data_IF_159176674209
#
_entry.id   IF_159176674209
#
_cell.length_a   1.000
_cell.length_b   1.000
_cell.length_c   1.000
_cell.angle_alpha   90.00
_cell.angle_beta   90.00
_cell.angle_gamma   90.00
#
_symmetry.space_group_name_H-M   'P 1'
#
loop_
_entity.id
_entity.type
_entity.pdbx_description
1 polymer ?
#
# COMPACT_ATOMS: atom_id res chain seq x y z
N UNK A 1 -40.47 57.34 14.75
CA UNK A 1 -39.06 56.98 14.41
C UNK A 1 -38.80 55.48 14.67
N UNK A 2 -38.35 55.00 13.70
CA UNK A 2 -38.23 53.82 13.19
C UNK A 2 -36.75 53.52 12.32
N UNK A 3 -36.11 52.94 13.54
CA UNK A 3 -35.14 52.42 13.24
C UNK A 3 -34.47 50.95 12.80
N UNK A 4 -34.31 51.03 11.13
CA UNK A 4 -34.68 49.85 10.22
C UNK A 4 -32.88 48.94 10.27
N UNK A 5 -33.22 48.01 10.91
CA UNK A 5 -32.47 46.88 10.28
C UNK A 5 -31.15 47.17 9.30
N UNK A 6 -30.09 46.74 9.87
CA UNK A 6 -28.49 46.97 9.00
C UNK A 6 -27.64 45.78 9.05
N UNK A 7 -27.57 44.50 9.75
CA UNK A 7 -26.44 43.60 10.20
C UNK A 7 -26.89 42.04 10.13
N UNK A 8 -27.81 41.95 9.32
CA UNK A 8 -27.73 40.92 8.89
C UNK A 8 -27.72 40.04 7.27
N UNK A 9 -26.55 40.26 6.94
CA UNK A 9 -26.39 39.97 5.39
C UNK A 9 -25.07 39.40 5.32
N UNK A 10 -24.10 39.72 6.32
CA UNK A 10 -22.99 39.25 5.81
C UNK A 10 -22.18 38.16 6.36
N UNK A 11 -23.18 37.05 7.14
CA UNK A 11 -22.49 35.81 7.33
C UNK A 11 -23.11 34.35 6.27
N UNK A 12 -23.76 35.08 5.13
CA UNK A 12 -24.18 33.75 4.34
C UNK A 12 -23.52 33.54 2.87
N UNK A 13 -22.33 34.17 2.99
CA UNK A 13 -21.28 34.12 1.79
C UNK A 13 -20.24 32.99 2.23
N UNK A 14 -20.09 32.50 2.86
CA UNK A 14 -18.88 31.57 3.85
C UNK A 14 -19.13 30.30 3.55
N UNK A 15 -20.46 30.05 3.23
CA UNK A 15 -21.13 28.29 3.54
C UNK A 15 -20.79 27.96 2.01
N UNK A 16 -20.53 28.63 0.92
CA UNK A 16 -20.12 28.02 -0.60
C UNK A 16 -18.50 28.15 -1.11
N UNK A 17 -17.70 28.52 -0.07
CA UNK A 17 -16.38 27.59 -0.89
C UNK A 17 -17.09 26.62 -1.53
N UNK A 18 -17.08 26.30 -2.71
CA UNK A 18 -17.16 24.76 -3.71
C UNK A 18 -15.70 24.05 -3.05
N UNK A 19 -15.88 22.74 -1.98
CA UNK A 19 -15.01 22.16 -1.99
C UNK A 19 -14.43 22.18 -3.22
N UNK A 20 -13.02 22.47 -3.36
CA UNK A 20 -12.76 22.17 -4.56
C UNK A 20 -12.30 20.62 -4.37
N UNK A 21 -12.68 19.51 -5.25
CA UNK A 21 -12.71 18.59 -5.06
C UNK A 21 -11.45 18.61 -5.95
N UNK A 22 -10.80 17.77 -5.04
CA UNK A 22 -8.54 18.10 -5.98
C UNK A 22 -8.92 16.90 -6.65
N UNK A 23 -8.45 17.23 -8.08
CA UNK A 23 -8.12 15.72 -8.86
C UNK A 23 -6.84 15.20 -8.38
N UNK A 24 -7.58 13.93 -8.03
CA UNK A 24 -5.99 12.88 -7.46
C UNK A 24 -5.86 11.83 -8.54
N UNK A 25 -4.66 11.35 -8.96
CA UNK A 25 -4.48 10.11 -9.80
C UNK A 25 -4.86 8.56 -9.26
N UNK A 26 -5.14 7.76 -9.58
CA UNK A 26 -5.15 6.59 -8.84
C UNK A 26 -5.00 5.32 -9.73
N UNK A 27 -4.11 4.42 -9.21
CA UNK A 27 -4.32 2.86 -9.91
C UNK A 27 -3.15 3.05 -10.42
N UNK A 28 -2.77 1.92 -11.83
CA UNK A 28 -1.73 1.81 -12.57
C UNK A 28 -1.63 2.39 -13.49
N UNK A 29 -2.98 2.34 -14.17
CA UNK A 29 -4.03 2.46 -15.22
C UNK A 29 -3.94 4.30 -15.04
N UNK A 30 -3.66 4.95 -13.86
CA UNK A 30 -3.64 6.45 -14.00
C UNK A 30 -4.83 7.35 -13.99
N UNK A 31 -6.08 6.60 -13.66
CA UNK A 31 -7.27 6.87 -13.77
C UNK A 31 -7.47 8.49 -12.72
N UNK A 32 -8.57 9.10 -13.42
CA UNK A 32 -8.67 10.60 -12.45
C UNK A 32 -9.92 10.47 -11.90
N UNK A 33 -9.80 10.55 -10.08
CA UNK A 33 -10.67 10.61 -9.32
C UNK A 33 -11.13 12.39 -9.12
N UNK A 34 -12.24 12.47 -8.73
CA UNK A 34 -12.54 13.63 -8.44
C UNK A 34 -13.77 13.22 -6.78
N UNK A 35 -13.37 13.70 -5.84
CA UNK A 35 -14.44 13.14 -4.67
C UNK A 35 -14.09 11.64 -4.49
N UNK A 36 -15.31 11.21 -4.56
CA UNK A 36 -15.49 9.54 -4.58
C UNK A 36 -15.88 9.16 -5.68
N UNK A 37 -15.60 9.39 -6.99
CA UNK A 37 -15.62 8.93 -8.55
C UNK A 37 -14.76 9.39 -9.26
N UNK A 38 -14.42 8.30 -10.11
CA UNK A 38 -13.63 8.11 -11.38
C UNK A 38 -14.01 8.87 -12.08
N UNK A 39 -13.68 9.95 -12.80
CA UNK A 39 -15.00 11.09 -13.53
C UNK A 39 -13.68 10.74 -14.99
N UNK A 40 -12.29 9.95 -15.17
CA UNK A 40 -11.73 9.59 -16.28
C UNK A 40 -10.94 8.42 -16.06
N UNK A 41 -11.31 7.46 -16.86
CA UNK A 41 -10.60 6.24 -17.21
C UNK A 41 -9.15 6.59 -17.48
N UNK A 42 -8.07 5.91 -17.09
CA UNK A 42 -6.55 6.19 -17.58
C UNK A 42 -6.65 4.69 -18.68
N UNK A 43 -5.46 4.75 -18.54
CA UNK A 43 -4.65 3.92 -20.06
C UNK A 43 -5.19 1.76 -19.95
N UNK A 44 -5.41 1.79 -18.23
CA UNK A 44 -6.33 0.74 -18.03
C UNK A 44 -7.42 0.35 -18.19
N UNK A 45 -8.24 0.13 -19.34
CA UNK A 45 -9.19 0.18 -19.60
C UNK A 45 -10.04 -1.50 -20.28
N UNK A 46 -9.26 -2.48 -20.78
CA UNK A 46 -9.75 -3.74 -21.50
C UNK A 46 -9.50 -4.36 -20.11
N UNK A 47 -10.85 -5.85 -20.02
CA UNK A 47 -10.83 -6.41 -19.12
C UNK A 47 -10.01 -7.72 -19.93
N UNK A 48 -9.11 -8.78 -18.63
CA UNK A 48 -8.55 -9.63 -19.05
C UNK A 48 -9.13 -11.03 -18.48
N UNK A 49 -9.59 -11.87 -19.44
CA UNK A 49 -10.67 -12.84 -19.23
C UNK A 49 -9.88 -14.38 -19.07
N UNK A 50 -8.30 -14.24 -19.96
CA UNK A 50 -7.52 -15.76 -19.94
C UNK A 50 -6.31 -14.93 -19.71
N UNK A 51 -5.16 -16.06 -19.67
CA UNK A 51 -3.31 -15.73 -19.72
C UNK A 51 -2.81 -15.31 -20.93
N UNK A 52 -3.74 -15.74 -22.09
CA UNK A 52 -3.01 -15.03 -23.34
C UNK A 52 -4.08 -13.62 -23.41
N UNK A 53 -4.59 -12.86 -22.56
CA UNK A 53 -4.65 -11.69 -22.36
C UNK A 53 -3.93 -10.86 -21.98
N UNK A 54 -2.75 -11.25 -21.05
CA UNK A 54 -1.94 -11.06 -20.24
C UNK A 54 -0.96 -10.70 -21.08
N UNK A 55 -0.52 -10.99 -22.42
CA UNK A 55 0.54 -10.98 -23.10
C UNK A 55 1.25 -9.25 -23.23
N UNK A 56 2.50 -8.98 -22.42
CA UNK A 56 3.02 -7.79 -23.00
C UNK A 56 2.73 -7.27 -21.21
N UNK A 57 2.21 -7.61 -20.35
CA UNK A 57 1.74 -6.57 -18.87
C UNK A 57 3.34 -7.25 -18.77
N UNK A 58 4.03 -7.61 -18.72
CA UNK A 58 4.48 -8.00 -17.55
C UNK A 58 6.11 -7.05 -17.69
N UNK A 59 5.69 -5.90 -19.12
CA UNK A 59 6.48 -4.71 -19.64
C UNK A 59 6.54 -3.39 -19.16
N UNK A 60 5.34 -3.34 -18.19
CA UNK A 60 4.31 -2.43 -18.08
C UNK A 60 5.31 -2.01 -16.76
N UNK A 61 5.36 -0.44 -16.06
CA UNK A 61 5.96 -0.42 -15.14
C UNK A 61 5.49 -0.54 -13.84
N UNK A 62 5.47 -1.18 -12.66
CA UNK A 62 5.02 -1.46 -11.78
C UNK A 62 3.95 -2.81 -11.72
N UNK A 63 3.88 -3.26 -13.52
CA UNK A 63 3.10 -4.06 -12.90
C UNK A 63 3.42 -5.49 -12.08
N UNK A 64 2.02 -5.99 -11.76
CA UNK A 64 2.47 -7.29 -10.87
C UNK A 64 2.67 -8.69 -12.06
N UNK A 65 2.95 -10.11 -11.30
CA UNK A 65 3.37 -11.03 -12.23
C UNK A 65 1.77 -11.66 -11.67
N UNK A 66 0.94 -11.89 -13.04
CA UNK A 66 -0.35 -12.02 -12.55
C UNK A 66 -0.79 -13.46 -13.99
N UNK A 67 -1.54 -14.06 -13.13
CA UNK A 67 -2.10 -15.14 -14.13
C UNK A 67 -3.70 -15.50 -13.78
N UNK A 68 -4.40 -15.85 -14.64
CA UNK A 68 -5.42 -15.95 -14.70
C UNK A 68 -5.69 -17.43 -15.06
N UNK A 69 -6.82 -18.55 -13.21
CA UNK A 69 -7.00 -19.72 -13.42
C UNK A 69 -8.14 -20.23 -15.01
N UNK A 70 -8.50 -21.19 -14.35
CA UNK A 70 -9.19 -21.97 -15.00
C UNK A 70 -10.91 -21.46 -15.08
N UNK A 71 -11.37 -20.40 -13.33
CA UNK A 71 -12.11 -20.30 -13.23
C UNK A 71 -11.99 -19.29 -13.81
N UNK A 72 -11.46 -18.18 -13.92
CA UNK A 72 -11.41 -16.54 -14.34
C UNK A 72 -10.81 -16.19 -13.52
N UNK A 73 -10.35 -16.49 -12.23
CA UNK A 73 -9.97 -16.19 -10.82
C UNK A 73 -8.68 -15.20 -11.04
N UNK A 74 -8.53 -14.01 -10.69
CA UNK A 74 -7.31 -13.40 -10.54
C UNK A 74 -6.22 -13.64 -9.77
N UNK A 75 -4.65 -14.02 -10.05
CA UNK A 75 -3.81 -15.08 -8.80
C UNK A 75 -2.56 -13.54 -8.88
N UNK A 76 -2.41 -13.24 -8.16
CA UNK A 76 -0.98 -12.34 -7.86
C UNK A 76 -0.18 -13.00 -7.06
N UNK A 77 1.25 -13.31 -7.99
CA UNK A 77 2.03 -13.90 -7.18
C UNK A 77 2.71 -12.97 -6.99
N UNK A 78 3.46 -13.32 -5.38
CA UNK A 78 4.42 -13.07 -4.96
C UNK A 78 5.68 -13.51 -4.64
N UNK A 79 6.96 -13.78 -5.68
CA UNK A 79 8.12 -14.95 -5.60
C UNK A 79 9.23 -14.79 -4.72
N UNK A 80 9.72 -15.49 -4.18
CA UNK A 80 11.18 -15.28 -4.13
C UNK A 80 12.08 -14.83 -4.51
N UNK A 81 12.18 -15.04 -5.74
CA UNK A 81 13.49 -14.60 -7.08
C UNK A 81 12.65 -13.46 -7.66
N UNK A 82 11.31 -12.95 -7.20
CA UNK A 82 10.39 -11.67 -8.35
C UNK A 82 10.77 -10.30 -7.43
N UNK A 83 10.50 -9.68 -8.63
CA UNK A 83 11.12 -7.90 -8.58
C UNK A 83 9.93 -7.10 -7.10
N UNK A 84 9.04 -8.30 -7.23
CA UNK A 84 7.46 -7.54 -6.81
C UNK A 84 8.28 -7.33 -5.54
N UNK A 85 8.81 -7.82 -4.44
CA UNK A 85 9.29 -8.13 -3.19
C UNK A 85 10.29 -6.69 -3.04
N UNK A 86 10.57 -6.15 -3.85
CA UNK A 86 12.05 -4.66 -4.02
C UNK A 86 11.30 -3.78 -4.31
N UNK A 87 10.17 -3.76 -5.20
CA UNK A 87 9.54 -2.79 -5.86
C UNK A 87 7.95 -2.09 -5.66
N UNK A 88 7.32 -3.71 -5.20
CA UNK A 88 6.22 -3.30 -5.10
C UNK A 88 4.91 -3.37 -6.59
N UNK A 89 4.08 -3.57 -6.72
CA UNK A 89 3.34 -3.62 -7.91
C UNK A 89 1.85 -3.09 -7.78
N UNK A 90 1.11 -3.03 -8.85
CA UNK A 90 -0.24 -2.41 -8.97
C UNK A 90 -1.41 -2.95 -9.61
N UNK A 91 -2.41 -3.63 -8.96
CA UNK A 91 -3.58 -3.82 -10.17
C UNK A 91 -4.52 -2.98 -9.82
N UNK A 92 -5.40 -3.00 -11.17
CA UNK A 92 -6.52 -2.36 -11.61
C UNK A 92 -7.47 -3.27 -11.64
N UNK A 93 -8.42 -3.13 -10.56
CA UNK A 93 -9.81 -4.17 -10.79
C UNK A 93 -11.09 -3.43 -11.01
N UNK A 94 -12.05 -3.87 -11.82
CA UNK A 94 -13.48 -3.84 -11.66
C UNK A 94 -14.12 -4.70 -10.64
N UNK A 95 -15.05 -4.14 -9.91
CA UNK A 95 -16.11 -4.80 -9.13
C UNK A 95 -17.12 -3.76 -9.20
N UNK A 96 -18.22 -4.71 -8.42
CA UNK A 96 -20.00 -4.34 -8.21
C UNK A 96 -20.22 -3.63 -7.22
N UNK A 97 -21.03 -3.06 -6.98
CA UNK A 97 -21.32 -1.90 -6.08
C UNK A 97 -21.26 -2.77 -4.76
N UNK A 98 -22.16 -4.85 -4.74
CA UNK A 98 -22.21 -4.95 -3.30
C UNK A 98 -20.49 -5.36 -2.68
N UNK A 99 -19.26 -4.96 -3.60
CA UNK A 99 -18.10 -5.40 -3.01
C UNK A 99 -17.21 -3.92 -3.41
N UNK A 100 -17.63 -3.25 -3.01
CA UNK A 100 -17.06 -1.64 -3.18
C UNK A 100 -16.84 -1.27 -1.97
N UNK A 101 -17.37 -1.68 -0.80
CA UNK A 101 -16.63 -1.30 0.96
C UNK A 101 -16.47 -2.87 1.50
N UNK A 102 -16.29 -3.83 0.81
CA UNK A 102 -15.72 -4.68 1.14
C UNK A 102 -14.97 -5.95 0.50
N UNK A 103 -14.16 -6.18 0.41
CA UNK A 103 -13.67 -7.04 -0.18
C UNK A 103 -12.37 -8.45 0.42
N UNK A 104 -12.82 -9.46 -0.89
CA UNK A 104 -11.85 -10.91 -0.22
C UNK A 104 -11.12 -11.14 -1.47
N UNK A 105 -10.16 -11.85 -0.75
CA UNK A 105 -9.36 -12.95 -1.37
C UNK A 105 -8.35 -13.94 -0.32
N UNK A 106 -8.10 -15.19 -0.88
CA UNK A 106 -7.34 -16.13 -0.53
C UNK A 106 -6.21 -16.02 -0.96
N UNK A 107 -5.14 -15.73 0.44
CA UNK A 107 -3.82 -15.85 0.60
C UNK A 107 -3.37 -17.17 0.80
N UNK A 108 -1.82 -17.62 0.24
CA UNK A 108 -1.48 -18.52 0.39
C UNK A 108 0.15 -18.56 0.13
N UNK A 109 0.40 -19.43 1.26
CA UNK A 109 2.17 -19.41 1.15
C UNK A 109 2.72 -20.78 0.84
N UNK A 110 3.38 -20.85 -0.12
CA UNK A 110 3.29 -22.04 -0.82
C UNK A 110 5.16 -22.26 -0.98
N UNK A 111 5.50 -23.72 -0.43
CA UNK A 111 6.81 -23.87 -0.83
C UNK A 111 6.52 -24.98 -2.01
N UNK A 112 5.89 -26.38 -2.63
CA UNK A 112 5.36 -26.74 -3.32
C UNK A 112 6.94 -27.21 -4.09
N UNK A 113 7.76 -28.34 -5.07
CA UNK A 113 7.33 -29.24 -4.01
C UNK A 113 7.63 -30.07 -2.48
N UNK A 114 8.56 -28.76 -2.09
CA UNK A 114 9.17 -29.45 -0.80
C UNK A 114 8.05 -28.31 0.39
N UNK A 115 8.25 -28.98 1.40
CA UNK A 115 6.97 -28.77 2.38
C UNK A 115 7.69 -27.37 3.42
N UNK A 116 6.33 -26.62 3.89
CA UNK A 116 6.19 -24.98 4.49
C UNK A 116 7.67 -25.29 5.66
N UNK A 117 7.53 -26.34 6.76
CA UNK A 117 8.86 -26.41 7.32
C UNK A 117 10.50 -25.76 7.02
N UNK A 118 10.64 -26.00 5.88
CA UNK A 118 11.66 -26.16 4.71
C UNK A 118 12.08 -24.29 4.80
N UNK A 119 10.84 -23.60 4.51
CA UNK A 119 11.07 -22.46 4.78
C UNK A 119 10.32 -21.20 5.46
N UNK A 120 9.35 -21.83 6.46
CA UNK A 120 8.76 -20.74 7.30
C UNK A 120 9.95 -21.27 8.81
N UNK A 121 10.03 -20.09 9.31
CA UNK A 121 10.88 -19.94 10.67
C UNK A 121 9.94 -20.02 11.68
N UNK A 122 10.37 -20.56 12.84
CA UNK A 122 9.49 -20.68 14.07
C UNK A 122 9.54 -18.95 14.55
N UNK A 123 8.46 -18.69 15.27
CA UNK A 123 8.00 -16.96 15.59
C UNK A 123 9.19 -16.68 16.56
N UNK A 124 9.45 -17.01 17.42
CA UNK A 124 10.82 -17.01 17.81
C UNK A 124 11.69 -16.67 17.67
N UNK A 125 12.01 -16.96 16.66
CA UNK A 125 13.55 -16.90 15.53
C UNK A 125 13.01 -15.72 14.09
N UNK A 126 12.41 -14.36 15.00
CA UNK A 126 11.79 -13.43 13.61
C UNK A 126 10.76 -14.32 12.99
N UNK A 127 10.47 -15.36 12.81
CA UNK A 127 10.15 -16.12 11.57
C UNK A 127 9.15 -15.24 10.75
N UNK A 128 8.16 -14.88 11.41
CA UNK A 128 7.14 -14.32 10.47
C UNK A 128 7.90 -12.64 9.82
N UNK A 129 8.95 -12.28 9.75
CA UNK A 129 9.58 -11.17 9.29
C UNK A 129 9.52 -11.72 7.79
N UNK A 130 10.25 -13.28 7.65
CA UNK A 130 10.53 -13.42 6.43
C UNK A 130 9.32 -13.39 5.31
N UNK A 131 8.26 -14.09 5.87
CA UNK A 131 7.40 -14.36 5.35
C UNK A 131 6.57 -13.58 4.87
N UNK A 132 6.41 -12.34 5.20
CA UNK A 132 5.45 -11.01 5.53
C UNK A 132 4.87 -10.46 3.78
N UNK A 133 4.15 -10.28 3.61
CA UNK A 133 3.36 -9.57 2.70
C UNK A 133 2.02 -8.45 3.01
N UNK A 134 3.46 -7.17 2.84
CA UNK A 134 2.36 -5.81 3.28
C UNK A 134 2.09 -5.44 2.02
N UNK A 135 0.35 -4.87 2.19
CA UNK A 135 -0.25 -4.10 1.01
C UNK A 135 -1.27 -3.32 1.04
N UNK A 136 -1.75 -2.85 0.59
CA UNK A 136 -2.70 -1.48 0.82
C UNK A 136 -3.97 -1.62 0.09
N UNK A 137 -4.71 -0.56 -0.51
CA UNK A 137 -5.75 -0.88 -1.60
C UNK A 137 -6.36 0.81 -1.74
N UNK A 138 -6.79 1.13 -3.03
CA UNK A 138 -7.81 2.07 -3.30
C UNK A 138 -7.24 3.47 -2.50
N UNK A 139 -6.03 4.06 -2.44
CA UNK A 139 -5.31 4.84 -2.42
C UNK A 139 -4.72 5.40 -3.75
N UNK A 140 -4.25 7.21 -3.56
CA UNK A 140 -4.02 7.91 -4.42
C UNK A 140 -2.35 7.25 -4.48
N UNK A 141 -2.13 7.67 -5.67
CA UNK A 141 -0.62 7.57 -5.97
C UNK A 141 0.37 8.57 -5.09
N UNK A 142 0.27 9.09 -4.44
CA UNK A 142 1.19 10.18 -3.33
C UNK A 142 1.31 9.18 -2.06
N UNK A 143 -0.14 8.72 -1.32
CA UNK A 143 0.02 7.36 -0.58
C UNK A 143 0.76 6.34 -1.17
N UNK A 144 0.45 5.79 -1.96
CA UNK A 144 1.46 4.94 -2.43
C UNK A 144 3.14 5.10 -2.35
N UNK A 145 3.34 5.81 -2.76
CA UNK A 145 4.71 6.38 -2.86
C UNK A 145 5.47 6.23 -1.76
N UNK A 146 4.39 6.98 -0.46
CA UNK A 146 5.06 7.20 0.85
C UNK A 146 4.70 5.81 1.36
N UNK A 147 4.01 5.09 1.17
CA UNK A 147 4.10 3.45 1.86
C UNK A 147 5.15 2.71 1.06
N UNK A 148 5.32 2.50 0.14
CA UNK A 148 6.80 2.39 -0.85
C UNK A 148 7.69 2.42 0.29
N UNK A 149 8.25 3.47 0.71
CA UNK A 149 9.26 4.03 1.93
C UNK A 149 9.53 3.27 3.37
N UNK A 150 8.38 2.92 3.61
CA UNK A 150 8.26 1.61 4.94
C UNK A 150 7.31 2.61 5.41
N UNK A 151 6.65 2.45 7.06
CA UNK A 151 6.07 2.84 7.86
C UNK A 151 6.19 4.82 8.15
N UNK A 152 6.16 5.56 7.69
CA UNK A 152 6.15 6.76 8.38
C UNK A 152 5.54 6.95 9.47
N UNK A 153 6.54 7.96 10.60
CA UNK A 153 6.12 8.22 11.75
C UNK A 153 5.67 9.78 11.52
N UNK A 154 5.11 10.73 12.39
CA UNK A 154 4.90 11.80 12.30
C UNK A 154 4.94 12.25 14.06
N UNK A 155 5.10 13.66 14.63
CA UNK A 155 5.04 13.75 15.71
C UNK A 155 3.41 13.51 16.06
N UNK A 156 3.56 12.92 17.28
CA UNK A 156 1.89 12.35 17.86
C UNK A 156 1.92 11.75 18.83
N UNK A 157 0.98 11.64 19.65
CA UNK A 157 1.37 10.51 20.85
C UNK A 157 0.52 9.63 20.16
N UNK A 158 0.71 8.51 20.54
CA UNK A 158 0.67 7.01 20.05
C UNK A 158 0.34 6.12 21.58
N UNK A 159 -0.36 5.28 22.07
CA UNK A 159 -0.57 4.54 23.23
C UNK A 159 1.33 4.22 24.03
N UNK A 160 1.54 3.16 22.79
CA UNK A 160 2.75 2.55 23.03
C UNK A 160 3.67 1.95 21.50
N UNK A 161 4.00 2.97 20.66
CA UNK A 161 4.92 2.82 19.78
C UNK A 161 6.63 2.78 20.25
N UNK A 162 6.89 1.68 20.44
CA UNK A 162 8.29 1.24 21.21
C UNK A 162 9.63 2.14 20.33
N UNK A 163 9.53 2.27 18.87
CA UNK A 163 10.32 2.72 17.90
C UNK A 163 10.61 4.37 18.17
N UNK A 164 9.49 4.85 18.15
CA UNK A 164 9.81 6.44 17.97
C UNK A 164 9.02 6.97 19.56
N UNK A 165 9.51 7.56 20.63
CA UNK A 165 8.74 8.00 21.37
C UNK A 165 8.33 9.16 20.88
N UNK A 166 6.70 9.32 21.14
CA UNK A 166 5.91 10.65 20.58
C UNK A 166 5.64 10.67 19.34
N UNK A 167 6.12 9.70 18.44
CA UNK A 167 5.07 9.65 17.20
C UNK A 167 4.62 8.22 16.98
N UNK A 168 3.59 8.51 15.99
CA UNK A 168 2.18 7.61 15.21
C UNK A 168 2.63 7.20 13.80
N UNK A 169 2.65 6.88 13.49
CA UNK A 169 2.80 6.37 11.91
C UNK A 169 0.64 6.89 11.75
N UNK A 170 1.27 7.61 10.63
CA UNK A 170 -0.18 8.79 10.24
C UNK A 170 -0.79 7.95 9.10
N UNK A 171 -0.75 6.70 8.53
CA UNK A 171 -1.15 5.69 7.53
C UNK A 171 -0.95 4.86 7.50
N UNK A 172 -1.78 3.61 6.99
CA UNK A 172 -0.98 2.04 7.57
C UNK A 172 -2.09 1.17 6.02
N UNK A 173 -1.33 0.66 5.88
CA UNK A 173 -1.96 -0.32 5.25
C UNK A 173 -2.09 -1.67 5.67
N UNK A 174 -1.89 -2.89 5.34
CA UNK A 174 -2.37 -4.04 6.14
C UNK A 174 -1.02 -5.21 5.73
N UNK A 175 -0.64 -5.94 6.17
CA UNK A 175 0.18 -6.98 6.35
C UNK A 175 -0.27 -8.00 6.94
N UNK A 176 0.22 -9.42 5.84
CA UNK A 176 -0.10 -10.64 6.80
C UNK A 176 1.21 -11.38 6.97
N UNK A 177 1.53 -12.56 7.46
CA UNK A 177 2.71 -13.25 8.01
C UNK A 177 2.34 -14.80 8.36
N UNK A 178 3.61 -15.83 7.56
CA UNK A 178 3.49 -16.80 7.88
C UNK A 178 4.40 -17.30 8.93
N UNK A 179 4.25 -17.72 9.96
CA UNK A 179 6.15 -18.79 10.61
C UNK A 179 5.49 -20.35 11.07
N UNK A 180 6.50 -20.53 11.86
CA UNK A 180 6.06 -22.11 11.86
C UNK A 180 6.21 -22.54 13.86
N UNK A 181 5.08 -23.13 14.34
CA UNK A 181 5.58 -23.79 15.87
C UNK A 181 5.22 -25.18 15.64
N UNK A 182 4.58 -25.84 16.28
CA UNK A 182 3.74 -27.38 16.01
C UNK A 182 2.94 -27.44 14.82
N UNK A 183 2.61 -26.11 14.63
CA UNK A 183 1.80 -25.78 13.24
C UNK A 183 1.85 -24.41 12.55
N UNK A 184 1.29 -23.91 11.74
CA UNK A 184 1.83 -22.93 10.69
C UNK A 184 0.85 -21.74 11.70
N UNK A 185 1.55 -20.89 11.63
CA UNK A 185 0.70 -19.34 12.63
C UNK A 185 0.73 -18.48 11.22
N UNK A 186 -0.33 -17.30 11.48
CA UNK A 186 -0.71 -16.92 10.21
C UNK A 186 -0.89 -15.27 11.36
N UNK A 187 0.11 -14.21 11.07
CA UNK A 187 -0.32 -13.25 11.53
C UNK A 187 -1.28 -11.77 10.59
N UNK A 188 -2.22 -11.30 11.05
CA UNK A 188 -2.66 -10.24 9.89
C UNK A 188 -3.05 -9.10 10.53
N UNK A 189 -2.35 -7.81 9.89
CA UNK A 189 -2.04 -6.61 10.89
C UNK A 189 -2.07 -5.53 10.28
N UNK A 190 -1.73 -4.20 10.89
CA UNK A 190 -1.18 -3.00 10.31
C UNK A 190 0.48 -2.86 9.14
N UNK A 191 0.55 -2.46 8.57
CA UNK A 191 2.04 -2.56 8.41
C UNK A 191 2.80 -1.41 9.43
N UNK A 192 4.05 -2.08 10.06
CA UNK A 192 4.78 -1.39 10.99
C UNK A 192 4.01 -1.52 12.62
N UNK A 193 2.65 -2.17 12.71
CA UNK A 193 2.28 -2.97 14.24
C UNK A 193 3.69 -3.59 15.07
N UNK A 194 3.35 -3.90 16.07
CA UNK A 194 4.09 -5.01 16.74
C UNK A 194 3.37 -6.35 16.65
N UNK A 195 3.69 -7.11 15.76
CA UNK A 195 3.37 -8.78 15.33
C UNK A 195 3.18 -9.63 16.70
N UNK A 196 2.06 -8.64 18.12
CA UNK A 196 1.36 -9.72 18.68
C UNK A 196 -0.05 -10.38 18.23
N UNK A 197 -1.00 -9.92 17.03
CA UNK A 197 -1.70 -10.82 16.48
C UNK A 197 -1.54 -11.74 15.29
N UNK A 198 -0.98 -13.06 16.07
CA UNK A 198 -1.03 -14.22 15.67
C UNK A 198 -1.27 -15.36 16.13
N UNK A 199 -1.87 -16.28 15.21
CA UNK A 199 -2.80 -17.43 15.74
C UNK A 199 -2.57 -19.02 14.99
N UNK A 200 -2.51 -20.20 15.37
CA UNK A 200 -2.22 -21.11 14.90
C UNK A 200 -3.46 -21.29 13.91
N UNK A 201 -3.15 -21.69 13.00
CA UNK A 201 -3.88 -21.99 11.92
C UNK A 201 -4.49 -23.51 12.23
N UNK A 202 -5.90 -23.78 12.02
CA UNK A 202 -6.69 -24.44 12.14
C UNK A 202 -6.27 -25.85 11.84
N UNK A 203 -5.75 -25.87 10.89
CA UNK A 203 -5.31 -27.44 9.88
C UNK A 203 -4.25 -27.84 9.80
N UNK A 204 -3.46 -26.57 9.02
CA UNK A 204 -2.06 -26.70 8.37
C UNK A 204 -0.70 -26.44 9.24
N UNK A 205 -0.12 -28.07 8.78
CA UNK A 205 1.18 -28.21 9.62
C UNK A 205 2.57 -27.74 9.06
N UNK A 206 3.76 -27.83 9.47
CA UNK A 206 5.16 -27.93 9.06
C UNK A 206 5.00 -29.16 7.26
N UNK A 207 4.65 -29.79 8.05
CA UNK A 207 4.38 -30.62 6.57
C UNK A 207 3.93 -30.87 5.47
N UNK A 208 3.07 -29.54 5.49
CA UNK A 208 2.32 -29.50 4.17
C UNK A 208 3.10 -28.46 3.33
N UNK A 209 2.95 -28.36 2.26
CA UNK A 209 3.56 -28.01 1.11
C UNK A 209 3.00 -26.14 1.09
N UNK A 210 1.87 -26.14 1.35
CA UNK A 210 0.83 -24.65 1.39
C UNK A 210 -0.16 -24.59 2.50
N UNK A 211 -0.26 -23.33 2.89
CA UNK A 211 -0.72 -22.83 3.73
C UNK A 211 -2.03 -21.89 3.33
N UNK A 212 -3.06 -21.97 3.06
CA UNK A 212 -4.29 -21.46 3.08
C UNK A 212 -5.31 -20.24 3.90
N UNK A 213 -5.25 -19.01 3.93
CA UNK A 213 -6.34 -18.16 4.71
C UNK A 213 -6.87 -17.55 3.88
N UNK A 214 -8.57 -17.21 4.39
CA UNK A 214 -9.58 -16.30 3.72
C UNK A 214 -9.39 -15.07 3.72
N UNK A 215 -8.95 -14.12 3.51
CA UNK A 215 -9.01 -12.57 4.30
C UNK A 215 -10.33 -12.00 3.74
N UNK A 216 -10.71 -11.47 4.74
CA UNK A 216 -12.19 -10.19 4.42
C UNK A 216 -11.65 -8.53 4.85
N UNK A 217 -12.06 -8.03 4.46
CA UNK A 217 -11.85 -6.98 4.92
C UNK A 217 -12.57 -5.76 4.77
N UNK A 218 -13.45 -5.28 5.55
CA UNK A 218 -14.92 -4.72 5.46
C UNK A 218 -14.98 -3.37 6.83
N UNK A 219 -15.31 -2.40 6.27
CA UNK A 219 -15.42 -0.86 7.18
C UNK A 219 -15.28 -1.03 8.79
N UNK A 220 -16.47 -2.50 9.38
CA UNK A 220 -16.76 -2.12 10.49
C UNK A 220 -15.31 -3.01 11.32
N UNK A 221 -14.78 -4.31 10.81
CA UNK A 221 -13.71 -4.86 11.23
C UNK A 221 -12.50 -4.92 10.82
N UNK A 222 -12.52 -3.74 9.81
CA UNK A 222 -11.34 -3.45 9.41
C UNK A 222 -10.49 -5.04 8.38
N UNK A 223 -10.56 -5.88 9.14
CA UNK A 223 -10.17 -7.13 8.50
C UNK A 223 -10.72 -8.03 9.77
N UNK A 224 -10.29 -9.35 8.56
CA UNK A 224 -10.70 -10.91 9.53
C UNK A 224 -10.22 -12.08 8.38
N UNK A 225 -9.58 -12.99 9.24
CA UNK A 225 -9.39 -14.18 8.96
C UNK A 225 -10.36 -15.27 9.04
N UNK A 226 -11.07 -15.55 7.94
CA UNK A 226 -12.17 -16.68 8.33
C UNK A 226 -11.30 -17.87 8.00
N UNK A 227 -11.08 -18.52 9.22
CA UNK A 227 -10.27 -19.92 9.54
C UNK A 227 -11.27 -20.38 10.78
N UNK A 228 -11.96 -21.23 10.72
CA UNK A 228 -12.72 -21.83 12.03
C UNK A 228 -12.03 -21.90 13.36
N UNK A 229 -10.92 -21.86 13.77
CA UNK A 229 -9.79 -21.90 14.49
C UNK A 229 -9.30 -20.48 14.91
N UNK A 230 -9.29 -19.88 13.78
CA UNK A 230 -8.75 -17.98 14.11
C UNK A 230 -9.66 -17.43 14.16
N UNK A 231 -10.22 -16.77 15.17
CA UNK A 231 -10.95 -15.53 15.20
C UNK A 231 -10.21 -14.36 15.07
N UNK A 232 -9.66 -13.50 14.23
CA UNK A 232 -8.94 -12.40 14.20
C UNK A 232 -10.21 -10.81 13.83
N UNK A 233 -10.37 -10.26 14.67
CA UNK A 233 -11.33 -9.23 14.17
C UNK A 233 -10.35 -7.38 14.56
N UNK A 234 -9.94 -6.80 13.53
CA UNK A 234 -9.50 -5.75 13.91
C UNK A 234 -9.80 -4.48 14.68
N UNK A 235 -10.92 -4.36 15.10
CA UNK A 235 -12.13 -3.82 16.03
C UNK A 235 -11.53 -3.94 17.26
N UNK A 236 -11.29 -5.04 17.40
CA UNK A 236 -10.70 -5.48 19.26
C UNK A 236 -9.91 -4.97 19.53
N UNK A 237 -9.03 -4.64 18.74
CA UNK A 237 -7.76 -4.58 19.12
C UNK A 237 -7.46 -3.17 19.28
N UNK A 238 -6.80 -2.88 20.35
CA UNK A 238 -5.86 -1.27 20.53
C UNK A 238 -5.03 -0.96 19.43
N UNK A 239 -4.43 0.08 18.58
CA UNK A 239 -3.54 0.22 17.61
C UNK A 239 -2.47 1.08 18.61
N UNK A 240 -1.30 0.40 19.13
CA UNK A 240 -0.36 0.83 19.65
C UNK A 240 0.53 2.03 19.28
N UNK A 241 0.71 2.02 17.61
CA UNK A 241 1.80 2.57 17.05
C UNK A 241 0.91 3.15 15.95
N UNK A 242 -0.34 3.21 15.45
CA UNK A 242 -1.41 4.78 14.72
C UNK A 242 -2.61 4.64 15.54
N UNK A 243 -3.37 5.81 14.95
CA UNK A 243 -4.67 6.33 15.40
C UNK A 243 -5.70 5.65 14.80
N UNK A 244 -6.82 4.98 14.80
CA UNK A 244 -7.74 3.84 14.62
C UNK A 244 -8.48 5.17 13.28
N UNK A 245 -8.47 6.01 12.96
CA UNK A 245 -8.67 7.29 12.03
C UNK A 245 -7.41 7.08 10.69
N UNK A 246 -6.37 6.42 10.90
CA UNK A 246 -5.22 6.56 9.85
C UNK A 246 -5.25 5.12 9.34
N UNK A 247 -6.37 4.29 9.50
CA UNK A 247 -6.71 2.95 8.80
C UNK A 247 -6.67 3.73 7.26
N UNK A 248 -6.09 3.05 6.57
CA UNK A 248 -7.30 2.72 5.03
C UNK A 248 -8.02 2.10 4.95
N UNK A 249 -9.45 2.31 5.18
CA UNK A 249 -10.44 1.94 4.58
C UNK A 249 -10.94 0.98 3.20
N UNK A 250 -11.76 -0.04 3.39
CA UNK A 250 -11.88 -0.77 1.82
C UNK A 250 -12.40 0.14 1.34
N UNK A 251 -12.66 0.36 -0.28
CA UNK A 251 -13.20 1.61 -0.93
C UNK A 251 -12.67 1.21 -2.18
N UNK A 252 -14.19 0.81 -2.77
CA UNK A 252 -14.11 1.32 -4.67
C UNK A 252 -14.42 2.28 -5.35
N UNK A 253 -13.96 3.32 -6.44
CA UNK A 253 -14.46 4.49 -6.75
C UNK A 253 -15.67 3.70 -7.50
N UNK A 254 -17.29 4.64 -7.52
CA UNK A 254 -18.14 4.66 -8.91
C UNK A 254 -17.39 5.00 -10.22
N UNK A 255 -17.13 4.30 -11.06
CA UNK A 255 -16.98 4.98 -12.43
C UNK A 255 -17.86 5.82 -13.23
N UNK A 256 -17.73 7.05 -13.54
CA UNK A 256 -19.05 7.53 -14.19
C UNK A 256 -18.90 6.99 -15.37
N UNK A 257 -19.87 7.04 -16.40
CA UNK A 257 -20.15 6.59 -17.62
C UNK A 257 -19.66 5.43 -18.37
N UNK A 258 -19.25 4.44 -16.99
CA UNK A 258 -18.93 3.01 -17.42
C UNK A 258 -19.37 2.24 -18.65
N UNK A 259 -18.87 1.35 -19.29
CA UNK A 259 -19.41 0.89 -20.54
C UNK A 259 -18.92 -0.38 -20.50
N UNK A 260 -18.58 -1.10 -18.91
CA UNK A 260 -18.55 -2.58 -18.83
C UNK A 260 -19.56 -3.16 -18.66
N UNK A 261 -19.25 -4.31 -18.40
CA UNK A 261 -19.92 -5.35 -17.81
C UNK A 261 -20.68 -5.20 -16.93
N UNK A 262 -22.21 -6.22 -17.13
CA UNK A 262 -23.34 -5.38 -16.05
C UNK A 262 -23.02 -5.68 -14.52
N UNK A 263 -23.24 -4.65 -13.74
CA UNK A 263 -22.74 -4.04 -12.68
C UNK A 263 -21.09 -4.00 -11.74
N UNK A 264 -20.57 -4.26 -13.08
CA UNK A 264 -18.76 -3.85 -12.80
C UNK A 264 -18.72 -2.51 -13.08
N UNK A 265 -18.96 -1.54 -12.21
CA UNK A 265 -18.72 -0.07 -12.35
C UNK A 265 -18.07 0.55 -11.16
N UNK A 266 -17.27 -0.35 -10.52
CA UNK A 266 -16.58 0.29 -9.40
C UNK A 266 -14.70 -0.01 -9.71
N UNK A 267 -14.01 0.92 -9.69
CA UNK A 267 -13.19 0.96 -9.48
C UNK A 267 -12.08 0.45 -8.39
N UNK A 268 -11.51 -0.92 -8.19
CA UNK A 268 -10.71 -1.19 -6.93
C UNK A 268 -8.87 -1.38 -7.52
N UNK A 269 -8.62 -0.70 -6.72
CA UNK A 269 -6.98 -0.79 -6.74
C UNK A 269 -6.56 -1.70 -5.86
N UNK A 270 -5.44 -2.96 -6.12
CA UNK A 270 -4.91 -3.52 -5.00
C UNK A 270 -3.04 -3.17 -4.95
N UNK A 271 -2.30 -2.75 -4.10
CA UNK A 271 -1.00 -2.70 -4.41
C UNK A 271 -0.61 -3.64 -3.59
N UNK A 272 0.07 -4.26 -4.22
CA UNK A 272 1.40 -4.85 -3.43
C UNK A 272 2.81 -4.18 -2.78
N UNK A 273 3.69 -4.38 -1.50
CA UNK A 273 4.04 -3.69 -1.35
C UNK A 273 5.24 -4.24 -1.36
N UNK A 274 6.63 -3.17 -1.38
CA UNK A 274 7.56 -4.31 -1.18
C UNK A 274 8.00 -4.47 0.14
N UNK A 275 9.22 -5.33 0.68
CA UNK A 275 8.93 -5.60 1.57
C UNK A 275 9.79 -4.95 2.44
N UNK A 276 10.49 -3.68 2.09
CA UNK A 276 11.18 -2.63 2.65
C UNK A 276 9.53 -1.54 3.16
N UNK A 277 7.95 -1.67 2.63
CA UNK A 277 7.36 -1.72 3.35
C UNK A 277 7.10 -1.60 4.74
N UNK A 278 7.46 -2.52 5.37
CA UNK A 278 7.08 -2.86 6.60
C UNK A 278 8.74 -3.60 7.34
N UNK A 279 8.80 -2.89 8.69
CA UNK A 279 9.77 -3.66 9.60
C UNK A 279 9.84 -5.09 10.02
N UNK A 280 11.16 -5.30 10.09
CA UNK A 280 10.95 -6.46 11.07
C UNK A 280 11.14 -6.53 13.05
N UNK A 281 10.44 -7.37 13.51
CA UNK A 281 10.54 -7.43 14.44
C UNK A 281 11.18 -8.38 15.34
N UNK A 282 12.01 -8.18 16.27
CA UNK A 282 12.30 -8.81 17.16
C UNK A 282 11.55 -10.04 18.14
N UNK A 283 11.20 -11.09 18.15
CA UNK A 283 10.74 -11.81 19.04
C UNK A 283 11.33 -12.43 20.22
N UNK A 284 10.75 -12.41 20.92
CA UNK A 284 11.47 -13.03 22.23
C UNK A 284 10.10 -14.00 23.41
N UNK A 285 10.78 -14.66 24.39
CA UNK A 285 9.48 -15.49 24.75
C UNK A 285 8.62 -14.60 26.09
N UNK A 286 9.75 -13.13 26.27
CA UNK A 286 8.88 -12.52 27.34
C UNK A 286 7.99 -11.22 26.78
N UNK A 287 8.45 -10.52 25.67
CA UNK A 287 8.05 -9.55 25.03
C UNK A 287 7.01 -10.02 24.03
N UNK A 288 7.11 -11.33 23.58
CA UNK A 288 6.60 -11.70 22.14
C UNK A 288 7.37 -10.79 20.99
N UNK A 289 6.57 -10.52 19.46
CA UNK A 289 7.37 -9.62 18.32
C UNK A 289 7.09 -8.36 18.72
N UNK A 290 7.33 -7.74 20.08
CA UNK A 290 7.15 -6.22 20.18
C UNK A 290 7.97 -5.08 19.48
N UNK A 291 9.53 -5.84 19.89
CA UNK A 291 10.56 -4.80 19.56
C UNK A 291 10.69 -4.86 17.64
N UNK A 292 10.53 -3.55 17.17
CA UNK A 292 10.42 -3.27 15.81
C UNK A 292 12.11 -2.92 16.00
N UNK A 293 12.43 -3.79 14.63
CA UNK A 293 14.12 -3.69 14.48
C UNK A 293 13.83 -2.86 13.16
N UNK A 294 14.44 -1.42 13.03
CA UNK A 294 14.75 -0.60 11.88
C UNK A 294 15.00 -1.19 10.14
N UNK A 295 15.17 -2.45 10.37
CA UNK A 295 15.90 -2.81 8.93
C UNK A 295 14.48 -4.00 8.37
N UNK A 296 14.56 -3.78 6.69
CA UNK A 296 13.17 -4.42 6.50
C UNK A 296 13.71 -6.08 6.17
N UNK A 297 12.85 -6.29 5.87
CA UNK A 297 12.81 -8.26 5.59
C UNK A 297 13.32 -8.30 4.07
N UNK A 298 14.05 -9.39 3.67
CA UNK A 298 14.60 -9.49 2.26
C UNK A 298 13.53 -9.80 1.65
N UNK A 299 12.28 -10.41 2.00
CA UNK A 299 11.75 -11.14 1.08
C UNK A 299 11.60 -12.83 1.20
N UNK A 300 10.18 -13.55 0.65
CA UNK A 300 9.68 -14.02 1.56
C UNK A 300 10.60 -15.43 0.96
N UNK A 301 10.84 -16.33 2.08
CA UNK A 301 11.70 -17.10 2.34
C UNK A 301 11.25 -18.89 1.60
N UNK A 302 10.26 -18.58 1.68
CA UNK A 302 9.00 -19.56 0.31
C UNK A 302 9.18 -19.96 -0.64
N UNK A 303 8.89 -20.28 -1.66
CA UNK A 303 9.12 -19.93 -3.09
C UNK A 303 8.31 -18.99 -3.19
N UNK A 304 7.31 -18.91 -2.77
CA UNK A 304 5.56 -18.21 -3.25
C UNK A 304 4.73 -18.07 -2.32
N UNK A 305 4.27 -16.36 -2.25
CA UNK A 305 3.00 -15.98 -1.99
C UNK A 305 2.07 -15.52 -2.90
N UNK A 306 1.08 -16.57 -3.00
CA UNK A 306 0.16 -15.89 -3.94
C UNK A 306 -1.15 -15.15 -2.80
N UNK A 307 -1.71 -14.10 -4.08
CA UNK A 307 -3.13 -13.52 -3.38
C UNK A 307 -4.03 -13.61 -4.75
N UNK A 308 -5.35 -14.58 -4.29
CA UNK A 308 -6.32 -14.81 -5.01
C UNK A 308 -7.96 -13.92 -5.14
N UNK A 309 -8.31 -14.02 -6.00
CA UNK A 309 -9.68 -13.09 -6.37
C UNK A 309 -10.09 -13.56 -7.22
N UNK A 310 -11.29 -13.81 -6.61
CA UNK A 310 -12.70 -14.73 -7.37
C UNK A 310 -12.83 -13.88 -8.62
N UNK A 311 -12.98 -14.53 -9.77
CA UNK A 311 -13.13 -13.54 -10.82
C UNK A 311 -14.53 -13.47 -11.16
N UNK A 312 -15.42 -14.13 -10.33
CA UNK A 312 -16.97 -13.64 -10.29
C UNK A 312 -17.49 -12.36 -9.72
N UNK A 313 -16.39 -11.91 -8.64
CA UNK A 313 -16.41 -10.94 -7.90
C UNK A 313 -15.78 -9.57 -8.52
N UNK A 314 -14.31 -9.76 -9.06
CA UNK A 314 -13.32 -8.68 -9.71
C UNK A 314 -12.91 -9.59 -11.36
N UNK A 315 -12.70 -8.23 -11.94
CA UNK A 315 -12.09 -8.24 -13.02
C UNK A 315 -10.89 -7.52 -13.40
N UNK A 316 -9.90 -8.30 -13.87
CA UNK A 316 -8.47 -7.45 -14.55
C UNK A 316 -8.48 -6.59 -15.34
N UNK A 317 -7.95 -5.48 -15.00
CA UNK A 317 -8.11 -4.42 -15.99
C UNK A 317 -6.84 -4.31 -16.98
N UNK A 318 -6.46 -4.16 -17.81
CA UNK A 318 -5.33 -3.90 -18.87
C UNK A 318 -5.04 -2.76 -19.89
N UNK A 319 -4.11 -2.40 -20.29
CA UNK A 319 -4.01 -1.29 -20.86
C UNK A 319 -4.92 -1.82 -22.39
N UNK A 320 -5.37 -1.03 -23.06
CA UNK A 320 -6.12 -1.05 -24.25
C UNK A 320 -4.93 -1.40 -25.29
N UNK A 321 -5.22 -2.07 -25.93
CA UNK A 321 -4.67 -2.66 -27.48
C UNK A 321 -3.74 -1.94 -28.12
N UNK A 322 -3.74 -0.91 -27.59
CA UNK A 322 -3.04 0.46 -28.59
C UNK A 322 -2.11 1.53 -28.21
N UNK A 323 -1.47 1.13 -26.98
CA UNK A 323 -0.21 1.85 -26.24
C UNK A 323 1.40 1.22 -26.38
N UNK A 324 1.61 1.40 -27.34
CA UNK A 324 3.54 1.24 -27.40
C UNK A 324 4.13 2.00 -26.94
N UNK A 325 3.37 3.03 -26.85
CA UNK A 325 4.67 4.29 -25.95
C UNK A 325 4.81 4.07 -24.39
N UNK A 326 5.69 3.96 -24.24
CA UNK A 326 6.38 3.94 -22.50
C UNK A 326 6.21 5.47 -22.56
N UNK A 327 5.42 5.68 -21.69
CA UNK A 327 5.24 7.04 -21.43
C UNK A 327 6.21 7.00 -19.92
N UNK A 328 7.36 7.07 -19.87
CA UNK A 328 8.45 7.41 -19.15
C UNK A 328 8.12 8.82 -18.37
N UNK A 329 7.56 8.88 -16.90
CA UNK A 329 7.07 9.52 -16.67
C UNK A 329 7.82 10.83 -15.75
N UNK A 330 8.80 11.91 -16.68
CA UNK A 330 8.77 12.77 -15.16
C UNK A 330 8.00 13.80 -15.01
N UNK A 331 7.18 13.16 -13.53
CA UNK A 331 6.59 13.67 -12.50
C UNK A 331 7.24 15.06 -11.87
N UNK A 332 7.47 15.84 -12.45
CA UNK A 332 7.12 17.28 -11.99
C UNK A 332 5.94 17.63 -10.56
N UNK A 333 6.37 17.52 -9.78
CA UNK A 333 6.25 17.61 -8.51
C UNK A 333 6.16 19.34 -8.25
N UNK A 334 4.74 20.24 -8.57
CA UNK A 334 4.31 21.25 -8.60
C UNK A 334 4.02 21.13 -7.05
N UNK A 335 5.17 21.84 -5.92
CA UNK A 335 4.65 22.37 -4.66
C UNK A 335 3.76 22.95 -4.85
N UNK A 336 2.58 23.24 -4.64
CA UNK A 336 1.83 24.66 -4.34
C UNK A 336 2.43 25.00 -3.08
N UNK A 337 3.26 26.31 -3.45
CA UNK A 337 3.60 26.99 -2.20
C UNK A 337 2.47 28.25 -1.80
N UNK A 338 1.49 27.53 -1.06
CA UNK A 338 0.34 28.58 -0.16
C UNK A 338 1.57 29.52 0.15
N UNK A 339 1.36 30.60 -0.95
CA UNK A 339 2.14 32.16 -0.15
C UNK A 339 1.37 32.63 1.01
N UNK A 340 1.68 31.94 1.71
CA UNK A 340 2.04 32.90 3.25
C UNK A 340 2.51 34.54 3.04
N UNK A 341 2.10 35.99 3.19
CA UNK A 341 2.78 37.12 2.73
C UNK A 341 3.52 37.29 4.05
N UNK A 342 5.08 37.01 3.88
CA UNK A 342 6.13 36.87 4.72
C UNK A 342 6.57 38.37 4.24
N UNK A 343 6.64 39.56 5.34
CA UNK A 343 7.30 40.90 4.87
C UNK A 343 8.61 40.76 4.44
N UNK A 344 8.92 41.44 3.45
CA UNK A 344 10.35 40.95 3.01
C UNK A 344 11.67 41.02 3.62
N UNK A 345 12.43 40.19 3.16
CA UNK A 345 13.43 40.02 3.88
C UNK A 345 13.97 39.76 1.84
N UNK A 346 15.06 40.18 0.94
CA UNK A 346 15.64 39.88 -0.21
C UNK A 346 16.25 38.90 0.01
N UNK A 347 16.30 37.11 -0.06
CA UNK A 347 17.12 36.37 -0.56
C UNK A 347 17.45 36.11 -1.78
N UNK A 348 18.83 36.69 -2.07
CA UNK A 348 19.37 36.50 -3.46
C UNK A 348 19.26 34.77 -3.65
N UNK A 349 18.70 34.43 -4.30
CA UNK A 349 19.33 32.87 -4.75
C UNK A 349 20.64 32.68 -5.32
N UNK A 350 21.71 32.22 -4.79
CA UNK A 350 22.37 31.46 -5.42
C UNK A 350 22.62 30.18 -5.83
N UNK A 351 22.31 29.85 -7.22
CA UNK A 351 22.43 28.82 -8.09
C UNK A 351 23.87 27.94 -7.86
N UNK A 352 24.34 27.52 -6.74
CA UNK A 352 25.47 26.43 -6.98
C UNK A 352 25.40 25.72 -7.48
N UNK A 353 26.62 26.05 -8.83
CA UNK A 353 27.32 24.47 -9.43
C UNK A 353 28.40 23.69 -8.73
N UNK A 354 28.12 22.57 -8.78
CA UNK A 354 28.89 21.46 -8.32
C UNK A 354 29.10 20.67 -9.82
N UNK A 355 31.03 20.81 -9.93
CA UNK A 355 31.20 20.04 -10.84
C UNK A 355 32.42 19.02 -10.44
N UNK A 356 31.97 17.51 -10.79
CA UNK A 356 32.62 16.41 -10.45
C UNK A 356 33.95 15.99 -11.24
N UNK A 357 34.96 16.50 -10.90
CA UNK A 357 36.27 15.06 -11.65
C UNK A 357 36.87 14.28 -11.03
N UNK A 358 36.48 13.43 -12.20
CA UNK A 358 37.28 11.81 -11.36
C UNK A 358 38.67 11.79 -11.91
N UNK A 359 39.34 11.73 -10.75
CA UNK A 359 41.10 11.13 -10.70
C UNK A 359 41.13 9.41 -10.75
N UNK A 360 41.95 9.50 -11.90
CA UNK A 360 42.31 7.84 -11.20
C UNK A 360 43.17 7.60 -10.12
N UNK A 361 42.25 7.22 -9.35
CA UNK A 361 42.58 7.26 -7.52
C UNK A 361 41.86 6.63 -6.87
N UNK A 362 40.27 6.83 -7.20
CA UNK A 362 39.53 6.03 -6.40
C UNK A 362 39.53 6.92 -4.78
N UNK A 363 39.24 8.46 -4.79
CA UNK A 363 38.86 8.87 -3.47
C UNK A 363 38.32 10.46 -4.27
N UNK A 364 37.01 10.30 -4.16
CA UNK A 364 36.16 11.61 -5.05
C UNK A 364 36.41 12.86 -4.00
N UNK A 365 36.93 14.29 -4.36
CA UNK A 365 36.72 14.79 -3.57
C UNK A 365 35.86 15.65 -3.73
N UNK A 366 34.75 16.88 -3.19
CA UNK A 366 33.97 17.57 -3.63
C UNK A 366 34.66 19.24 -3.69
N UNK A 367 34.76 20.08 -4.68
CA UNK A 367 35.05 21.61 -4.55
C UNK A 367 34.14 22.48 -4.43
N UNK A 368 33.70 23.39 -2.93
CA UNK A 368 32.75 24.02 -3.27
C UNK A 368 33.40 25.73 -3.75
N UNK A 369 33.07 26.00 -4.97
CA UNK A 369 33.50 27.49 -5.48
C UNK A 369 32.32 28.47 -4.74
N UNK A 370 32.36 29.18 -3.75
CA UNK A 370 31.54 30.50 -3.41
C UNK A 370 32.54 31.13 -2.96
N UNK A 371 32.25 32.42 -3.12
CA UNK A 371 32.56 33.81 -2.51
C UNK A 371 32.09 33.96 -0.83
N UNK A 372 32.95 34.29 0.06
CA UNK A 372 32.72 35.10 1.11
C UNK A 372 32.46 36.20 1.17
N UNK A 373 30.70 36.20 1.43
CA UNK A 373 29.90 37.69 1.44
C UNK A 373 30.38 38.45 2.80
N UNK A 374 30.84 38.83 3.33
CA UNK A 374 30.76 39.27 5.04
C UNK A 374 29.61 40.23 5.03
N UNK A 375 28.69 40.08 5.73
CA UNK A 375 27.26 41.22 5.99
C UNK A 375 27.84 41.42 7.97
N UNK A 376 27.69 43.20 7.68
CA UNK A 376 27.64 43.69 8.69
C UNK A 376 26.21 43.87 9.30
#
# INVERSE_FOLDING_TARGET
MFLLNNCFVLFLFILFVPFLNSEEVVGYGRHTKEGEKITKMGVAQRIVNKNKDLEGYENVENACDVSIDDGGNIILHYTKEGTIKEKGCVVDMLTTKEWSDRFEFIATVMNDPEELGKCLKPKLESGMNENTLPFAFSINLNIFKELLKGPQHNYGSCAFCDVVKDKCMERTGLEFAWSIHERVNVHMGPIGEPKEWDKRHGKDVPSNKESEIKVKIEEENWFKIDDPLIFYDGKKENPKCYKKEDRIKPKAWEIIGGKYEEGFNYLFVFYLLPQKATFKHSCSTSEGCRKIIKESPNGPNCKEIQIKFNGSNYKLLMNGENIQQSTTLNITTSLSTTNIPINSTNIQTTNILTTKEEEEGGNTKWLLIGELVEVF
#
